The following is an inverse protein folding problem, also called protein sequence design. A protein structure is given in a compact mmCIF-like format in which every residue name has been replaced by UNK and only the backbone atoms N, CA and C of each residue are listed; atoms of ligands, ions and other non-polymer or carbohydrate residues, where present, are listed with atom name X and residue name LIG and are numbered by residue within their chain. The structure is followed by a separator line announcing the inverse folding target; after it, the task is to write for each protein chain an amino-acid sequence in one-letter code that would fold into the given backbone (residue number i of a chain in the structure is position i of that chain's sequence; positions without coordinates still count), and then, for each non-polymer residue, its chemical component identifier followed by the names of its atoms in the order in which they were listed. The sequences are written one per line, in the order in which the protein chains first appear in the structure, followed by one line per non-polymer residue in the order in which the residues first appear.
data_IF_148203261101
#
_entry.id   IF_148203261101
#
_cell.length_a   1.000
_cell.length_b   1.000
_cell.length_c   1.000
_cell.angle_alpha   90.00
_cell.angle_beta   90.00
_cell.angle_gamma   90.00
#
_symmetry.space_group_name_H-M   'P 1'
#
loop_
_entity.id
_entity.type
_entity.pdbx_description
1 polymer ?
#
# COMPACT_ATOMS: atom_id res chain seq x y z
N UNK A 1 54.23 15.41 -31.34
CA UNK A 1 56.16 15.21 -30.74
C UNK A 1 55.62 14.32 -29.34
N UNK A 2 55.62 12.79 -29.57
CA UNK A 2 55.66 12.22 -28.75
C UNK A 2 56.48 12.31 -27.39
N UNK A 3 55.57 13.06 -25.98
CA UNK A 3 56.66 13.03 -25.16
C UNK A 3 56.95 12.53 -24.22
N UNK A 4 57.27 11.05 -24.38
CA UNK A 4 58.41 10.10 -23.88
C UNK A 4 59.09 9.62 -25.07
N UNK A 5 59.51 10.62 -26.08
CA UNK A 5 60.58 9.92 -27.08
C UNK A 5 62.06 9.50 -26.54
N UNK A 6 62.35 10.59 -25.49
CA UNK A 6 63.49 10.07 -24.61
C UNK A 6 63.47 8.62 -23.77
N UNK A 7 62.64 7.90 -23.66
CA UNK A 7 62.25 6.98 -23.24
C UNK A 7 62.61 5.63 -24.10
N UNK A 8 61.59 6.35 -25.85
CA UNK A 8 61.74 5.50 -26.53
C UNK A 8 63.10 4.90 -27.54
N UNK A 9 63.75 6.04 -27.49
CA UNK A 9 65.13 5.89 -27.77
C UNK A 9 66.49 5.57 -26.95
N UNK A 10 66.47 5.25 -26.11
CA UNK A 10 67.04 4.79 -24.53
C UNK A 10 67.76 3.36 -24.87
N UNK A 11 68.44 3.24 -24.78
CA UNK A 11 68.92 1.48 -24.42
C UNK A 11 68.85 0.97 -22.43
N UNK A 12 67.91 0.21 -22.36
CA UNK A 12 67.46 -0.68 -21.29
C UNK A 12 68.27 -0.48 -20.09
N UNK A 13 69.54 -0.95 -20.70
CA UNK A 13 70.57 -1.05 -19.88
C UNK A 13 71.12 0.02 -19.09
N UNK A 14 71.11 1.16 -19.83
CA UNK A 14 71.49 2.68 -19.07
C UNK A 14 70.40 3.11 -18.49
N UNK A 15 69.12 3.24 -18.58
CA UNK A 15 68.20 3.25 -18.05
C UNK A 15 68.26 2.38 -16.74
N UNK A 16 68.55 1.24 -16.50
CA UNK A 16 68.39 0.51 -15.20
C UNK A 16 69.35 0.69 -14.47
N UNK A 17 70.91 1.25 -15.41
CA UNK A 17 71.99 1.86 -14.35
C UNK A 17 72.05 3.53 -13.81
N UNK A 18 70.65 4.01 -14.84
CA UNK A 18 70.74 5.24 -13.93
C UNK A 18 69.87 4.98 -12.93
N UNK A 19 69.17 4.53 -12.81
CA UNK A 19 67.56 3.70 -11.42
C UNK A 19 68.69 3.17 -10.38
N UNK A 20 69.78 2.13 -10.84
CA UNK A 20 69.90 2.04 -9.71
C UNK A 20 71.31 2.78 -8.95
N UNK A 21 71.85 4.18 -9.81
CA UNK A 21 72.22 5.02 -8.96
C UNK A 21 71.73 6.06 -8.45
N UNK A 22 70.53 6.33 -8.50
CA UNK A 22 69.52 7.20 -8.20
C UNK A 22 68.97 6.45 -6.75
N UNK A 23 68.63 4.82 -6.67
CA UNK A 23 68.62 4.17 -5.49
C UNK A 23 69.73 3.94 -4.06
N UNK A 24 70.67 4.89 -4.87
CA UNK A 24 72.13 4.93 -3.69
C UNK A 24 72.26 6.22 -3.40
N UNK A 25 72.40 7.57 -4.34
CA UNK A 25 72.17 8.82 -4.14
C UNK A 25 70.74 9.25 -5.05
N UNK A 26 69.71 9.75 -4.97
CA UNK A 26 69.43 10.38 -5.64
C UNK A 26 69.72 11.62 -6.21
N UNK A 27 70.75 12.40 -6.04
CA UNK A 27 71.00 13.31 -6.27
C UNK A 27 72.06 13.39 -7.40
N UNK A 28 72.48 11.70 -7.54
CA UNK A 28 73.77 11.25 -8.35
C UNK A 28 73.37 11.20 -10.13
N UNK A 29 71.73 11.18 -10.50
CA UNK A 29 71.63 11.51 -11.50
C UNK A 29 70.91 12.69 -11.92
N UNK A 30 70.93 13.33 -13.34
CA UNK A 30 70.30 14.57 -13.79
C UNK A 30 68.84 14.55 -13.15
N UNK A 31 68.20 16.26 -12.82
CA UNK A 31 67.11 16.19 -12.31
C UNK A 31 66.08 15.93 -13.42
N UNK A 32 66.24 16.10 -14.47
CA UNK A 32 64.78 15.15 -14.98
C UNK A 32 65.00 13.40 -14.61
N UNK A 33 65.47 12.88 -14.62
CA UNK A 33 65.55 11.39 -14.41
C UNK A 33 65.39 11.36 -12.87
N UNK A 34 65.76 11.85 -11.74
CA UNK A 34 65.13 12.25 -10.59
C UNK A 34 63.82 12.62 -10.66
N UNK A 35 63.15 13.12 -10.91
CA UNK A 35 61.75 13.50 -11.27
C UNK A 35 61.11 12.33 -12.15
N UNK A 36 61.51 11.53 -12.41
CA UNK A 36 60.95 10.89 -13.51
C UNK A 36 61.40 9.37 -12.58
N UNK A 37 62.40 9.10 -11.99
CA UNK A 37 62.13 7.89 -10.86
C UNK A 37 61.26 8.25 -9.55
N UNK A 38 61.33 9.64 -9.46
CA UNK A 38 60.39 9.81 -8.21
C UNK A 38 58.70 9.64 -8.23
N UNK A 39 58.44 9.71 -9.88
CA UNK A 39 57.27 9.45 -9.95
C UNK A 39 56.70 8.21 -10.26
N UNK A 40 58.28 6.93 -11.02
CA UNK A 40 58.03 5.39 -10.84
C UNK A 40 58.18 4.83 -9.53
N UNK A 41 58.82 5.47 -8.67
CA UNK A 41 58.49 4.93 -7.52
C UNK A 41 57.28 5.42 -6.84
N UNK A 42 57.03 6.72 -7.17
CA UNK A 42 55.41 6.70 -5.93
C UNK A 42 54.45 5.97 -6.66
N UNK A 43 54.89 5.71 -8.09
CA UNK A 43 53.70 4.66 -9.19
C UNK A 43 53.80 3.50 -8.66
N UNK A 44 55.15 2.46 -8.27
CA UNK A 44 55.63 1.45 -7.74
C UNK A 44 55.04 1.27 -6.69
N UNK A 45 54.81 2.82 -5.64
CA UNK A 45 54.65 2.33 -4.00
C UNK A 45 53.54 2.32 -4.34
N UNK A 46 52.79 1.13 -3.63
CA UNK A 46 51.14 0.56 -3.99
C UNK A 46 51.04 1.19 -2.40
N UNK A 47 50.77 2.96 -2.15
CA UNK A 47 49.95 3.32 -1.01
C UNK A 47 48.73 1.77 -1.04
N UNK A 48 48.75 0.61 -0.65
CA UNK A 48 48.15 -0.04 -0.38
C UNK A 48 46.99 0.07 -0.07
N UNK A 49 45.71 -0.50 -1.17
CA UNK A 49 44.20 0.06 -1.37
C UNK A 49 43.61 0.34 0.18
N UNK A 50 43.46 1.47 0.62
CA UNK A 50 43.09 1.59 2.18
C UNK A 50 41.60 1.46 1.96
N UNK A 51 41.09 0.60 1.30
CA UNK A 51 39.69 0.04 1.14
C UNK A 51 40.10 -0.80 2.33
N UNK A 52 40.24 -0.57 3.86
CA UNK A 52 40.20 -1.99 4.80
C UNK A 52 38.61 -2.22 3.89
N UNK A 53 38.42 -3.44 4.35
CA UNK A 53 37.40 -3.99 4.10
C UNK A 53 36.50 -3.85 5.27
N UNK A 54 35.42 -3.82 4.90
CA UNK A 54 33.96 -3.38 5.69
C UNK A 54 34.24 -3.53 6.92
N UNK A 55 33.89 -3.31 7.75
CA UNK A 55 33.65 -3.62 9.23
C UNK A 55 32.68 -5.17 9.70
N UNK A 56 32.81 -5.95 10.45
CA UNK A 56 31.86 -6.85 10.34
C UNK A 56 30.35 -5.73 11.16
N UNK A 57 30.36 -5.28 11.40
CA UNK A 57 29.45 -3.91 12.08
C UNK A 57 28.70 -3.82 10.86
N UNK A 58 29.28 -2.86 9.42
CA UNK A 58 29.35 -2.39 8.72
C UNK A 58 28.24 -3.08 7.73
N UNK A 59 29.06 -4.48 7.64
CA UNK A 59 28.76 -5.90 7.30
C UNK A 59 27.24 -5.99 7.20
N UNK A 60 26.95 -6.11 8.83
CA UNK A 60 25.69 -6.20 9.69
C UNK A 60 24.71 -5.31 9.11
N UNK A 61 25.13 -4.17 9.41
CA UNK A 61 23.80 -2.93 9.05
C UNK A 61 23.47 -3.00 7.66
N UNK A 62 23.96 -3.49 6.80
CA UNK A 62 24.04 -4.01 5.74
C UNK A 62 22.93 -4.89 5.39
N UNK A 63 23.03 -6.09 6.05
CA UNK A 63 22.18 -6.89 6.41
C UNK A 63 20.70 -6.64 7.23
N UNK A 64 20.89 -5.82 8.22
CA UNK A 64 19.32 -4.94 9.32
C UNK A 64 18.74 -4.65 7.77
N UNK A 65 19.14 -3.60 6.95
CA UNK A 65 18.76 -2.54 5.65
C UNK A 65 18.27 -3.78 5.29
N UNK A 66 18.82 -4.65 4.13
CA UNK A 66 18.00 -5.76 3.73
C UNK A 66 16.79 -6.94 4.20
N UNK A 67 17.17 -6.89 5.73
CA UNK A 67 15.99 -7.14 6.14
C UNK A 67 14.80 -6.26 6.66
N UNK A 68 14.92 -5.47 6.82
CA UNK A 68 14.26 -4.09 6.27
C UNK A 68 13.33 -4.32 5.15
N UNK A 69 13.88 -4.41 4.17
CA UNK A 69 13.25 -4.42 2.72
C UNK A 69 12.65 -5.96 2.49
N UNK A 70 12.95 -6.62 2.82
CA UNK A 70 12.47 -8.18 2.88
C UNK A 70 10.76 -7.69 3.46
N UNK A 71 11.02 -7.55 4.86
CA UNK A 71 9.37 -7.24 5.36
C UNK A 71 8.68 -6.36 4.61
N UNK A 72 9.22 -4.90 4.19
CA UNK A 72 8.17 -4.38 2.74
C UNK A 72 7.95 -5.26 1.96
N UNK A 73 8.76 -5.95 1.52
CA UNK A 73 8.54 -6.93 0.20
C UNK A 73 7.53 -7.96 0.30
N UNK A 74 7.56 -8.68 0.92
CA UNK A 74 7.05 -9.89 1.71
C UNK A 74 6.36 -9.58 3.02
N UNK A 75 6.13 -8.86 3.96
CA UNK A 75 5.57 -9.02 5.45
C UNK A 75 4.23 -9.50 5.49
N UNK A 76 3.55 -9.19 4.29
CA UNK A 76 2.32 -9.15 3.40
C UNK A 76 1.60 -10.82 3.21
N UNK A 77 2.78 -11.97 3.64
CA UNK A 77 2.84 -13.41 3.49
C UNK A 77 2.66 -14.12 4.94
N UNK A 78 2.96 -12.57 6.10
CA UNK A 78 3.12 -13.30 7.20
C UNK A 78 2.08 -12.82 8.13
N UNK A 79 1.40 -12.44 7.79
CA UNK A 79 0.03 -11.63 8.44
C UNK A 79 -1.13 -12.47 9.13
N UNK A 80 -1.87 -11.90 9.81
CA UNK A 80 -2.53 -12.64 10.45
C UNK A 80 -4.10 -11.80 10.02
N UNK A 81 -4.38 -11.88 8.72
CA UNK A 81 -5.36 -11.63 8.26
C UNK A 81 -6.74 -12.84 8.48
N UNK A 82 -6.47 -14.08 7.95
CA UNK A 82 -7.41 -14.87 7.77
C UNK A 82 -8.15 -15.19 9.32
N UNK A 83 -9.44 -14.77 9.26
CA UNK A 83 -10.50 -15.12 10.68
C UNK A 83 -10.77 -16.44 10.74
N UNK A 84 -10.77 -17.73 10.03
CA UNK A 84 -11.38 -18.69 9.93
C UNK A 84 -10.65 -19.81 9.86
N UNK A 85 -9.51 -19.47 9.25
CA UNK A 85 -8.01 -20.31 9.13
C UNK A 85 -6.79 -19.94 8.84
N UNK A 86 -5.97 -21.02 9.73
CA UNK A 86 -4.44 -20.78 9.06
C UNK A 86 -4.26 -20.56 8.30
N UNK A 87 -3.16 -19.63 7.93
CA UNK A 87 -2.59 -19.14 6.40
C UNK A 87 -1.64 -20.55 6.05
N UNK A 88 -1.41 -20.60 4.81
CA UNK A 88 -0.35 -21.30 3.98
C UNK A 88 1.25 -20.97 4.90
N UNK A 89 2.09 -21.39 5.14
CA UNK A 89 3.50 -21.21 5.39
C UNK A 89 4.21 -20.93 4.60
N UNK A 90 4.98 -19.98 4.44
CA UNK A 90 5.97 -19.25 3.05
C UNK A 90 7.45 -19.06 4.00
N UNK A 91 8.10 -19.97 2.87
CA UNK A 91 9.67 -19.70 3.22
C UNK A 91 10.23 -19.29 1.47
N UNK A 92 11.77 -18.36 1.98
CA UNK A 92 12.38 -18.62 3.22
C UNK A 92 11.29 -17.40 4.01
N UNK A 93 11.60 -18.06 5.28
CA UNK A 93 10.46 -17.49 6.76
C UNK A 93 11.71 -15.71 6.63
N UNK A 94 11.02 -15.06 7.36
CA UNK A 94 11.57 -13.69 8.12
C UNK A 94 12.69 -13.69 9.06
N UNK A 95 13.01 -14.86 9.25
CA UNK A 95 13.82 -14.96 10.55
C UNK A 95 15.55 -14.56 10.51
N UNK A 96 15.94 -14.16 10.92
CA UNK A 96 17.51 -13.05 10.95
C UNK A 96 18.50 -13.91 10.67
N UNK A 97 18.26 -15.04 10.87
CA UNK A 97 19.22 -15.95 9.73
C UNK A 97 19.25 -16.29 8.82
N UNK A 98 18.14 -16.24 8.25
CA UNK A 98 18.22 -15.90 6.87
C UNK A 98 19.31 -14.81 5.79
N UNK A 99 19.27 -13.30 6.68
CA UNK A 99 20.09 -12.79 6.44
C UNK A 99 21.50 -12.19 7.11
N UNK A 100 22.08 -13.72 7.50
CA UNK A 100 23.33 -13.77 7.65
C UNK A 100 23.26 -13.24 9.12
N UNK A 101 22.53 -13.28 9.75
CA UNK A 101 22.57 -12.26 11.44
C UNK A 101 22.13 -13.16 11.99
N UNK A 102 22.40 -13.00 13.70
CA UNK A 102 22.30 -14.18 14.90
C UNK A 102 21.76 -13.68 15.95
N UNK A 103 21.20 -14.69 17.15
CA UNK A 103 20.34 -14.43 18.42
C UNK A 103 21.16 -13.77 19.02
N UNK A 104 22.31 -13.52 19.19
CA UNK A 104 23.98 -12.75 19.66
C UNK A 104 23.46 -11.05 19.60
N UNK A 105 23.22 -10.91 17.98
CA UNK A 105 23.06 -9.57 17.17
C UNK A 105 21.78 -9.13 18.06
N UNK A 106 20.87 -9.69 18.26
CA UNK A 106 19.72 -8.91 18.84
C UNK A 106 19.84 -7.79 20.03
N UNK A 107 20.37 -7.89 20.45
CA UNK A 107 20.58 -6.44 21.77
C UNK A 107 21.55 -5.44 21.13
N UNK A 108 22.24 -5.48 19.90
CA UNK A 108 23.90 -4.70 19.10
C UNK A 108 22.58 -3.86 18.45
N UNK A 109 22.84 -2.54 18.76
CA UNK A 109 22.50 -1.29 18.14
C UNK A 109 22.95 -1.10 16.43
N UNK A 110 21.96 -0.41 15.99
CA UNK A 110 22.05 -0.84 14.43
C UNK A 110 21.50 0.66 14.24
N UNK A 111 22.48 1.52 13.25
CA UNK A 111 22.13 2.80 12.28
C UNK A 111 20.66 2.63 11.76
N UNK A 112 20.72 1.23 10.60
CA UNK A 112 19.78 1.14 10.08
C UNK A 112 18.29 1.29 10.65
N UNK A 113 18.28 1.16 12.12
CA UNK A 113 16.73 1.67 12.48
C UNK A 113 16.24 3.19 12.09
N UNK A 114 17.28 4.02 11.63
CA UNK A 114 16.87 5.75 10.91
C UNK A 114 16.29 5.15 9.85
N UNK A 115 16.10 3.99 9.12
CA UNK A 115 15.52 4.21 7.88
C UNK A 115 13.81 3.88 8.14
N UNK A 116 13.09 3.35 9.14
CA UNK A 116 12.38 3.31 9.81
C UNK A 116 11.66 4.33 10.79
N UNK A 117 12.37 5.44 10.44
CA UNK A 117 12.18 6.24 12.06
C UNK A 117 12.57 6.19 12.92
N UNK A 118 12.78 5.15 13.47
CA UNK A 118 13.15 4.66 15.07
C UNK A 118 14.36 5.26 15.33
N UNK A 119 15.75 5.77 14.68
CA UNK A 119 16.90 6.21 14.82
C UNK A 119 17.59 4.81 15.25
N UNK A 120 18.73 5.05 15.70
CA UNK A 120 19.64 4.11 15.77
C UNK A 120 18.90 3.09 17.33
N UNK A 121 18.59 2.07 17.00
CA UNK A 121 17.85 1.01 18.00
C UNK A 121 18.47 -0.35 17.84
N UNK A 122 17.71 -1.25 18.63
CA UNK A 122 18.71 -2.27 18.62
C UNK A 122 17.66 -3.32 17.95
N UNK A 123 18.40 -4.48 16.90
CA UNK A 123 17.85 -5.28 16.30
C UNK A 123 16.30 -6.01 16.93
N UNK A 124 16.31 -6.02 17.82
CA UNK A 124 14.82 -6.80 18.46
C UNK A 124 14.00 -5.33 18.28
N UNK A 125 14.67 -3.93 18.19
CA UNK A 125 13.58 -2.88 18.27
C UNK A 125 12.85 -3.36 17.12
N UNK A 126 14.00 -2.92 16.16
CA UNK A 126 13.90 -3.00 14.67
C UNK A 126 12.78 -4.40 14.50
N UNK A 127 12.84 -5.19 14.47
CA UNK A 127 12.07 -6.73 14.13
C UNK A 127 10.73 -6.60 15.26
N UNK A 128 10.72 -5.69 15.84
CA UNK A 128 9.05 -5.57 16.80
C UNK A 128 8.43 -4.29 15.91
N UNK A 129 9.00 -3.53 15.99
CA UNK A 129 8.72 -2.11 14.84
C UNK A 129 7.94 -2.70 13.42
N UNK A 130 8.64 -3.59 12.77
CA UNK A 130 8.53 -4.03 11.19
C UNK A 130 7.23 -5.18 11.51
N UNK A 131 7.70 -6.05 12.43
CA UNK A 131 6.32 -6.95 12.66
C UNK A 131 5.11 -6.62 12.93
N UNK A 132 5.15 -5.41 13.94
CA UNK A 132 3.65 -5.02 14.29
C UNK A 132 3.30 -4.22 12.42
N UNK A 133 4.16 -2.88 12.38
CA UNK A 133 3.90 -2.49 10.68
C UNK A 133 3.36 -3.61 9.48
N UNK A 134 3.56 -4.80 9.52
CA UNK A 134 3.93 -5.29 8.14
C UNK A 134 3.29 -6.19 8.75
N UNK A 135 3.09 -7.24 9.54
CA UNK A 135 3.22 -8.73 9.79
C UNK A 135 1.48 -9.09 10.53
N UNK A 136 1.27 -7.76 11.06
CA UNK A 136 -0.46 -7.96 12.18
C UNK A 136 -1.25 -8.03 11.04
N UNK A 137 -2.78 -7.32 11.57
CA UNK A 137 -3.86 -8.05 11.24
C UNK A 137 -4.03 -6.79 9.57
N UNK A 138 -2.77 -6.24 9.03
CA UNK A 138 -2.72 -5.73 8.17
C UNK A 138 -1.74 -5.98 6.94
N UNK A 139 -2.31 -6.43 5.91
CA UNK A 139 -1.41 -6.63 4.63
C UNK A 139 -1.06 -6.00 3.58
N UNK A 140 0.11 -5.32 3.39
CA UNK A 140 0.12 -4.24 2.56
C UNK A 140 1.03 -4.80 1.44
N UNK A 141 0.51 -4.52 0.25
CA UNK A 141 1.44 -4.53 -1.08
C UNK A 141 1.69 -3.76 -2.05
N UNK A 142 2.89 -2.78 -1.83
CA UNK A 142 3.11 -1.46 -2.79
C UNK A 142 4.18 -1.64 -3.33
N UNK A 143 5.31 -1.96 -2.73
CA UNK A 143 6.57 -2.22 -3.62
C UNK A 143 6.98 -2.38 -5.47
N UNK A 144 5.84 -3.12 -5.80
CA UNK A 144 6.02 -2.88 -7.19
C UNK A 144 5.24 -1.48 -7.72
N UNK A 145 5.17 -0.48 -6.79
CA UNK A 145 4.50 0.54 -7.51
C UNK A 145 5.87 1.23 -8.43
N UNK A 146 5.69 1.82 -9.16
CA UNK A 146 6.83 2.43 -10.20
C UNK A 146 7.42 3.77 -9.58
N UNK A 147 6.13 4.63 -8.71
CA UNK A 147 6.75 6.20 -8.47
C UNK A 147 7.19 6.02 -6.88
N UNK A 148 8.55 6.32 -6.83
CA UNK A 148 9.39 6.58 -5.70
C UNK A 148 8.04 7.25 -4.41
N UNK A 149 7.84 8.14 -5.36
CA UNK A 149 7.76 9.13 -4.06
C UNK A 149 5.91 8.54 -3.57
N UNK A 150 5.46 7.91 -4.45
CA UNK A 150 4.37 7.54 -3.77
C UNK A 150 4.93 6.12 -2.87
N UNK A 151 5.70 5.38 -3.21
CA UNK A 151 6.33 4.37 -2.05
C UNK A 151 6.93 5.04 -1.05
N UNK A 152 7.70 6.16 -1.06
CA UNK A 152 8.26 7.01 -0.06
C UNK A 152 6.88 7.61 0.78
N UNK A 153 5.71 7.92 0.50
CA UNK A 153 4.71 8.01 0.78
C UNK A 153 3.97 7.08 1.70
N UNK A 154 3.98 6.01 1.06
CA UNK A 154 2.98 4.82 1.79
C UNK A 154 3.83 4.15 3.03
N UNK A 155 5.47 4.42 2.89
CA UNK A 155 6.22 3.67 3.90
C UNK A 155 6.48 5.04 4.91
N UNK A 156 6.30 6.10 4.97
CA UNK A 156 6.32 6.91 6.21
C UNK A 156 4.96 7.11 6.68
N UNK A 157 3.98 6.85 5.68
CA UNK A 157 1.91 6.43 6.92
C UNK A 157 2.59 5.44 7.43
N UNK A 158 2.93 4.46 7.00
CA UNK A 158 2.65 3.07 7.73
C UNK A 158 3.53 2.47 8.72
N UNK A 159 4.85 2.83 8.31
CA UNK A 159 6.07 3.11 9.58
C UNK A 159 5.77 3.88 10.93
N UNK A 160 5.26 4.98 10.18
CA UNK A 160 5.19 6.09 11.66
C UNK A 160 4.17 5.84 12.01
N UNK A 161 3.21 4.99 12.14
CA UNK A 161 1.81 4.70 12.55
C UNK A 161 1.92 2.77 13.25
N UNK A 162 2.95 2.70 12.67
CA UNK A 162 3.43 0.75 12.87
C UNK A 162 1.92 0.15 12.43
N UNK A 163 0.80 1.14 11.08
CA UNK A 163 -0.15 0.29 10.93
C UNK A 163 -1.36 0.10 11.90
N UNK A 164 -1.40 0.80 12.85
CA UNK A 164 -1.92 0.60 14.25
C UNK A 164 -2.48 2.22 14.55
N UNK A 165 -3.59 2.46 14.65
CA UNK A 165 -4.26 3.58 15.22
C UNK A 165 -4.87 3.37 15.89
N UNK A 166 -4.51 4.66 16.98
CA UNK A 166 -5.22 4.63 18.73
C UNK A 166 -6.72 5.51 18.52
N UNK A 167 -7.82 5.02 18.48
CA UNK A 167 -9.15 4.88 18.76
C UNK A 167 -9.29 5.69 19.85
N UNK A 168 -9.68 6.71 20.17
CA UNK A 168 -10.43 7.16 21.32
C UNK A 168 -11.61 6.29 21.85
N UNK A 169 -12.41 6.15 23.09
CA UNK A 169 -13.00 5.53 23.89
C UNK A 169 -14.34 5.36 22.52
N UNK A 170 -14.59 7.04 22.37
CA UNK A 170 -15.78 7.11 21.59
C UNK A 170 -15.90 6.95 20.34
N UNK A 171 -14.81 6.55 19.71
CA UNK A 171 -14.55 5.98 18.27
C UNK A 171 -14.73 4.63 18.28
N UNK A 172 -14.20 3.64 19.50
CA UNK A 172 -14.62 2.49 19.79
C UNK A 172 -15.99 2.10 19.71
N UNK A 173 -16.55 3.04 20.28
CA UNK A 173 -18.02 2.69 20.70
C UNK A 173 -19.08 3.11 19.51
N UNK A 174 -18.51 4.03 18.65
CA UNK A 174 -18.72 4.36 17.23
C UNK A 174 -18.80 2.86 16.42
N UNK A 175 -17.92 2.35 16.05
CA UNK A 175 -17.21 1.37 15.44
C UNK A 175 -18.17 0.08 16.11
N UNK A 176 -17.72 -0.20 17.37
CA UNK A 176 -19.18 -0.81 17.85
C UNK A 176 -20.54 -1.08 17.71
N UNK A 177 -21.02 0.48 17.64
CA UNK A 177 -22.37 0.62 17.76
C UNK A 177 -22.75 0.16 16.25
N UNK A 178 -22.05 0.61 15.16
CA UNK A 178 -22.47 0.39 13.72
C UNK A 178 -22.26 -1.32 13.55
N UNK A 179 -21.48 -1.88 14.15
CA UNK A 179 -21.39 -3.54 14.31
C UNK A 179 -22.40 -3.69 14.73
N UNK A 180 -23.07 -3.35 16.04
CA UNK A 180 -24.12 -4.24 16.33
C UNK A 180 -25.92 -3.96 15.71
N UNK A 181 -25.73 -2.78 15.02
CA UNK A 181 -26.52 -2.33 13.80
C UNK A 181 -26.82 -3.31 12.51
N UNK A 182 -25.67 -3.34 12.61
CA UNK A 182 -25.37 -4.19 11.31
C UNK A 182 -25.75 -6.19 11.48
N UNK A 183 -25.47 -6.31 12.61
CA UNK A 183 -25.99 -8.11 12.96
C UNK A 183 -26.76 -7.91 13.79
N UNK A 184 -27.53 -7.06 14.76
CA UNK A 184 -29.25 -6.82 15.02
C UNK A 184 -30.37 -7.13 13.68
N UNK A 185 -29.74 -5.71 12.45
CA UNK A 185 -30.52 -5.91 11.10
C UNK A 185 -30.12 -7.32 10.51
N UNK A 186 -29.58 -8.46 10.45
CA UNK A 186 -29.34 -9.29 9.51
C UNK A 186 -29.94 -10.27 10.99
N UNK A 187 -30.44 -10.62 12.20
CA UNK A 187 -30.94 -11.22 12.56
C UNK A 187 -31.96 -11.14 12.83
N UNK A 188 -32.11 -10.04 12.35
CA UNK A 188 -34.13 -9.82 12.16
C UNK A 188 -34.53 -9.83 11.26
N UNK A 189 -34.11 -9.72 9.99
CA UNK A 189 -34.31 -10.02 8.73
C UNK A 189 -34.15 -11.84 8.18
N UNK A 190 -33.36 -12.25 9.41
CA UNK A 190 -33.08 -13.68 9.31
C UNK A 190 -34.71 -14.40 10.05
N UNK A 191 -34.74 -14.10 11.08
CA UNK A 191 -36.10 -14.40 12.02
C UNK A 191 -37.60 -14.13 11.52
N UNK A 192 -37.82 -12.73 10.72
CA UNK A 192 -38.80 -12.56 10.20
C UNK A 192 -39.15 -12.84 8.99
N UNK A 193 -38.35 -13.20 7.90
CA UNK A 193 -38.36 -12.90 6.69
C UNK A 193 -37.80 -14.97 6.35
N UNK A 194 -38.45 -15.40 7.19
CA UNK A 194 -37.58 -17.43 6.49
C UNK A 194 -38.10 -17.77 5.41
N UNK A 195 -36.56 -17.79 4.65
CA UNK A 195 -36.81 -18.54 3.51
C UNK A 195 -36.76 -17.87 2.13
N UNK A 196 -36.48 -16.48 3.00
CA UNK A 196 -36.64 -15.11 1.81
C UNK A 196 -34.98 -15.07 1.33
N UNK A 197 -34.02 -14.95 0.18
CA UNK A 197 -33.08 -14.76 -0.23
C UNK A 197 -32.73 -13.11 0.56
N UNK A 198 -31.73 -13.08 1.02
CA UNK A 198 -31.58 -11.70 1.28
C UNK A 198 -29.97 -10.96 1.50
N UNK A 199 -29.17 -12.29 1.18
CA UNK A 199 -27.78 -11.97 0.49
C UNK A 199 -26.79 -11.70 1.84
N UNK A 200 -26.89 -12.14 2.77
CA UNK A 200 -26.43 -11.63 4.26
C UNK A 200 -24.99 -10.95 4.16
N UNK A 201 -25.04 -10.03 5.14
CA UNK A 201 -23.03 -9.73 5.11
C UNK A 201 -22.68 -10.31 6.65
N UNK A 202 -23.10 -11.85 7.16
CA UNK A 202 -22.47 -12.05 7.85
C UNK A 202 -21.24 -12.52 7.67
N UNK A 203 -20.51 -12.53 8.52
CA UNK A 203 -19.15 -13.21 8.42
C UNK A 203 -18.05 -11.77 7.78
N UNK A 204 -18.53 -10.55 7.31
CA UNK A 204 -18.35 -9.36 6.67
C UNK A 204 -18.53 -8.27 7.38
N UNK A 205 -19.37 -8.17 8.43
CA UNK A 205 -20.22 -7.17 8.94
C UNK A 205 -18.94 -5.90 8.87
N UNK A 206 -17.61 -6.19 9.28
CA UNK A 206 -16.72 -4.98 9.17
C UNK A 206 -16.56 -4.38 8.21
N UNK A 207 -17.52 -4.27 7.10
CA UNK A 207 -17.38 -3.52 5.64
C UNK A 207 -18.32 -2.44 6.20
N UNK A 208 -19.40 -2.42 7.12
CA UNK A 208 -20.17 -1.65 7.77
C UNK A 208 -19.01 -0.20 8.28
N UNK A 209 -18.68 -0.56 9.51
CA UNK A 209 -17.88 0.61 9.48
C UNK A 209 -16.54 0.56 9.00
N UNK A 210 -16.05 0.12 8.07
CA UNK A 210 -15.03 0.33 7.18
C UNK A 210 -16.05 1.70 6.44
N UNK A 211 -16.96 1.31 5.62
CA UNK A 211 -17.47 2.40 4.73
C UNK A 211 -17.97 3.89 6.10
N UNK A 212 -18.20 3.10 6.91
CA UNK A 212 -18.90 4.75 7.40
C UNK A 212 -17.68 5.76 7.65
N UNK A 213 -16.34 4.62 8.12
CA UNK A 213 -15.38 5.44 8.55
C UNK A 213 -14.65 5.91 6.86
N UNK A 214 -14.94 5.39 5.32
CA UNK A 214 -14.44 5.96 4.35
C UNK A 214 -15.28 7.32 4.55
N UNK A 215 -16.29 7.44 4.43
CA UNK A 215 -16.83 8.60 4.04
C UNK A 215 -16.79 9.91 5.32
N UNK A 216 -16.89 9.18 6.60
CA UNK A 216 -15.50 10.32 7.73
C UNK A 216 -14.97 10.65 7.43
N UNK A 217 -13.97 10.06 6.84
CA UNK A 217 -12.42 10.60 6.61
C UNK A 217 -12.46 11.28 4.73
N UNK A 218 -13.47 10.90 3.96
CA UNK A 218 -13.42 11.68 3.27
C UNK A 218 -13.89 12.91 3.40
N UNK A 219 -14.90 13.10 3.85
CA UNK A 219 -15.45 13.90 4.47
C UNK A 219 -14.93 15.33 5.22
N UNK A 220 -13.73 14.77 5.58
CA UNK A 220 -13.07 15.87 6.77
C UNK A 220 -12.10 16.25 5.50
N UNK A 221 -11.38 15.16 4.50
CA UNK A 221 -10.65 15.65 3.52
C UNK A 221 -11.09 16.54 2.12
N UNK A 222 -12.74 16.77 2.21
CA UNK A 222 -13.41 17.75 1.50
C UNK A 222 -13.96 17.31 0.52
N UNK A 223 -14.25 16.08 0.51
CA UNK A 223 -15.20 15.12 -0.89
C UNK A 223 -16.61 15.18 -0.18
N UNK A 224 -17.41 15.80 -0.97
CA UNK A 224 -18.93 16.08 -0.92
C UNK A 224 -19.56 15.26 -0.96
N UNK A 225 -19.51 14.20 -2.59
CA UNK A 225 -19.80 12.77 -3.01
C UNK A 225 -19.24 11.77 -2.65
N UNK A 226 -20.10 10.85 -2.61
CA UNK A 226 -19.48 9.66 -2.70
C UNK A 226 -20.74 8.05 -3.36
N UNK A 227 -20.04 7.84 -4.97
CA UNK A 227 -20.67 7.55 -5.45
C UNK A 227 -20.27 5.72 -5.46
N UNK A 228 -21.04 4.89 -4.74
CA UNK A 228 -21.00 3.16 -4.84
C UNK A 228 -21.46 2.41 -5.39
N UNK A 229 -20.67 1.26 -5.93
CA UNK A 229 -21.22 0.09 -7.27
C UNK A 229 -21.15 -0.90 -5.35
N UNK A 230 -21.61 -2.03 -6.16
CA UNK A 230 -21.29 -2.81 -5.16
C UNK A 230 -22.40 -4.72 -5.49
N UNK A 231 -22.05 -5.45 -5.32
CA UNK A 231 -22.87 -7.09 -5.31
C UNK A 231 -24.00 -6.70 -4.60
N UNK A 232 -24.73 -8.10 -5.08
CA UNK A 232 -25.80 -8.19 -3.74
C UNK A 232 -25.72 -8.66 -2.21
N UNK A 233 -24.01 -8.55 -2.47
CA UNK A 233 -23.44 -9.56 -0.34
C UNK A 233 -23.52 -8.35 0.31
N UNK A 234 -24.57 -8.13 1.53
CA UNK A 234 -24.52 -6.69 2.67
C UNK A 234 -25.54 -5.72 2.37
N UNK A 235 -25.97 -5.95 0.41
CA UNK A 235 -26.62 -4.83 0.09
C UNK A 235 -27.56 -3.95 0.99
N UNK A 236 -28.71 -4.95 1.40
CA UNK A 236 -29.69 -4.93 2.20
C UNK A 236 -29.35 -3.51 3.61
N UNK A 237 -28.22 -3.81 3.91
CA UNK A 237 -27.42 -3.58 5.26
C UNK A 237 -27.07 -1.92 4.94
N UNK A 238 -26.04 -2.27 3.60
CA UNK A 238 -25.49 -1.13 3.37
C UNK A 238 -26.42 0.13 3.32
N UNK A 239 -27.66 -0.30 2.50
CA UNK A 239 -29.15 0.86 1.99
C UNK A 239 -29.18 1.41 3.87
N UNK A 240 -29.63 0.13 4.61
CA UNK A 240 -30.46 1.02 6.10
C UNK A 240 -29.36 1.19 6.59
N UNK A 241 -27.71 0.74 6.63
CA UNK A 241 -26.85 1.58 8.15
C UNK A 241 -25.70 2.58 7.62
N UNK A 242 -25.84 2.70 6.31
CA UNK A 242 -24.99 3.44 5.66
C UNK A 242 -25.65 4.57 4.78
N UNK A 243 -26.63 4.51 4.19
CA UNK A 243 -27.33 5.39 3.32
C UNK A 243 -28.78 5.88 4.17
N UNK A 244 -29.18 5.11 5.01
CA UNK A 244 -30.33 5.64 5.89
C UNK A 244 -31.49 5.60 5.49
N UNK A 245 -31.35 4.57 4.21
CA UNK A 245 -32.70 3.81 3.77
C UNK A 245 -33.97 3.50 4.65
N UNK A 246 -34.65 4.44 5.22
CA UNK A 246 -35.99 3.59 6.07
C UNK A 246 -36.09 2.11 5.64
N UNK A 247 -36.35 1.54 7.02
CA UNK A 247 -36.43 0.05 7.72
C UNK A 247 -37.84 -0.34 7.02
N UNK A 248 -38.72 0.46 6.87
CA UNK A 248 -40.04 0.14 6.43
C UNK A 248 -40.04 0.25 5.05
N UNK A 249 -39.43 0.74 4.20
CA UNK A 249 -39.28 0.79 3.17
C UNK A 249 -38.80 -0.27 2.39
N UNK A 250 -37.70 -0.69 3.08
CA UNK A 250 -36.94 -2.08 2.65
C UNK A 250 -37.90 -3.38 3.16
N UNK A 251 -38.98 -3.39 4.23
CA UNK A 251 -39.57 -4.30 4.70
C UNK A 251 -40.81 -4.36 4.24
N UNK A 252 -41.32 -3.24 3.68
CA UNK A 252 -42.02 -3.65 2.50
C UNK A 252 -41.84 -4.15 1.00
N UNK A 253 -40.40 -3.93 0.86
CA UNK A 253 -39.82 -4.80 -0.92
C UNK A 253 -39.84 -6.77 -0.11
N UNK A 254 -39.96 -7.06 1.46
CA UNK A 254 -40.53 -8.04 1.61
C UNK A 254 -41.44 -8.68 1.48
N UNK A 255 -42.89 -7.92 1.91
CA UNK A 255 -43.98 -8.04 2.12
C UNK A 255 -45.20 -7.66 0.41
N UNK A 256 -44.24 -7.30 -0.29
CA UNK A 256 -45.09 -6.61 -1.33
C UNK A 256 -44.45 -8.04 -2.85
N UNK A 257 -45.98 -8.37 -3.59
CA UNK A 257 -45.85 -10.00 -3.85
C UNK A 257 -46.10 -9.06 -5.08
N UNK A 258 -46.36 -8.20 -5.66
CA UNK A 258 -46.36 -7.41 -7.21
C UNK A 258 -45.96 -5.63 -6.71
N UNK A 259 -45.46 -4.74 -7.81
CA UNK A 259 -45.72 -3.26 -7.84
C UNK A 259 -47.17 -3.22 -7.90
N UNK A 260 -48.12 -2.02 -7.57
CA UNK A 260 -49.44 -1.11 -7.85
C UNK A 260 -49.23 -1.11 -9.60
N UNK A 261 -48.30 -0.32 -10.09
CA UNK A 261 -48.04 -0.33 -11.69
C UNK A 261 -47.65 -0.87 -12.59
N UNK A 262 -48.69 -1.53 -13.42
CA UNK A 262 -48.54 -2.52 -14.38
C UNK A 262 -47.34 -2.26 -15.39
N UNK A 263 -46.98 -1.19 -15.45
CA UNK A 263 -45.79 -0.21 -16.44
C UNK A 263 -44.47 -0.56 -16.00
N UNK A 264 -44.63 -1.02 -14.23
CA UNK A 264 -43.01 -1.24 -13.83
C UNK A 264 -43.06 -2.63 -13.52
N UNK A 265 -42.11 -3.23 -14.27
CA UNK A 265 -41.77 -4.29 -14.38
C UNK A 265 -40.85 -4.93 -13.17
N UNK A 266 -40.12 -3.54 -12.48
CA UNK A 266 -39.49 -3.75 -11.02
C UNK A 266 -38.27 -4.43 -11.34
N UNK A 267 -37.61 -4.60 -10.28
CA UNK A 267 -36.54 -5.42 -9.88
C UNK A 267 -36.43 -5.91 -8.70
N UNK A 268 -35.52 -6.88 -8.31
CA UNK A 268 -35.76 -7.56 -7.15
C UNK A 268 -35.18 -6.53 -5.98
N UNK A 269 -35.30 -6.59 -4.83
CA UNK A 269 -34.94 -5.30 -4.05
C UNK A 269 -33.57 -5.21 -3.94
N UNK A 270 -32.67 -6.08 -4.01
CA UNK A 270 -31.21 -5.67 -4.34
C UNK A 270 -30.39 -5.54 -5.27
N UNK A 271 -31.17 -5.10 -6.45
CA UNK A 271 -30.81 -4.43 -7.74
C UNK A 271 -31.20 -2.98 -7.77
N UNK A 272 -32.30 -2.18 -6.89
CA UNK A 272 -32.63 -0.86 -6.94
C UNK A 272 -31.18 0.38 -6.16
N UNK A 273 -31.09 1.23 -6.92
CA UNK A 273 -30.73 2.46 -6.32
C UNK A 273 -31.32 2.99 -5.60
N UNK A 274 -30.62 3.77 -4.82
CA UNK A 274 -30.42 4.78 -3.68
C UNK A 274 -29.54 5.86 -3.43
N UNK A 275 -30.35 7.02 -3.17
CA UNK A 275 -29.41 8.00 -2.87
C UNK A 275 -30.16 9.05 -1.87
N UNK A 276 -29.06 9.40 -1.25
CA UNK A 276 -29.36 10.28 0.38
C UNK A 276 -28.52 11.22 0.58
N UNK A 277 -28.50 11.87 1.73
CA UNK A 277 -27.92 12.98 2.32
C UNK A 277 -27.63 12.68 4.00
N UNK A 278 -26.49 12.11 3.95
CA UNK A 278 -26.48 11.57 5.20
C UNK A 278 -25.65 12.63 6.36
N UNK A 279 -25.99 12.94 7.36
CA UNK A 279 -25.18 13.48 8.16
C UNK A 279 -24.33 12.57 9.41
N UNK A 280 -23.01 13.08 9.49
CA UNK A 280 -22.06 12.15 10.14
C UNK A 280 -21.83 12.43 11.21
N UNK A 281 -20.83 11.96 12.73
CA UNK A 281 -21.30 12.14 13.92
C UNK A 281 -19.77 13.39 13.79
N UNK A 282 -19.11 13.97 12.79
CA UNK A 282 -18.09 14.93 12.85
C UNK A 282 -19.12 16.45 12.33
N UNK A 283 -20.76 15.98 12.32
CA UNK A 283 -21.31 17.11 11.78
C UNK A 283 -21.04 17.48 10.69
N UNK A 284 -20.59 16.93 9.89
CA UNK A 284 -20.33 17.12 8.03
C UNK A 284 -21.93 16.36 7.20
N UNK A 285 -22.00 16.35 6.33
CA UNK A 285 -22.57 15.74 5.14
C UNK A 285 -22.26 15.54 4.28
N UNK A 286 -22.86 14.08 3.75
CA UNK A 286 -22.09 13.17 2.73
C UNK A 286 -23.54 13.04 2.12
N UNK A 287 -23.19 13.50 0.66
CA UNK A 287 -24.24 12.65 -0.29
C UNK A 287 -23.28 11.42 -0.66
N UNK A 288 -24.92 10.41 -0.75
CA UNK A 288 -24.10 9.17 -1.02
C UNK A 288 -25.15 8.54 -1.99
N UNK A 289 -24.47 7.96 -2.88
CA UNK A 289 -25.39 7.43 -4.15
C UNK A 289 -24.80 6.05 -4.08
N UNK A 290 -25.60 5.43 -4.16
CA UNK A 290 -25.89 3.85 -4.41
C UNK A 290 -26.29 3.10 -5.84
N UNK A 291 -25.67 2.82 -6.86
CA UNK A 291 -25.85 2.58 -7.97
C UNK A 291 -26.49 1.22 -8.39
N UNK A 292 -28.06 1.12 -9.27
CA UNK A 292 -28.34 0.07 -9.47
C UNK A 292 -27.90 -0.74 -9.79
N UNK A 293 -28.15 -2.01 -10.08
CA UNK A 293 -26.89 -3.11 -10.83
C UNK A 293 -27.96 -3.87 -10.65
N UNK A 294 -27.73 -4.94 -11.80
CA UNK A 294 -28.09 -6.15 -12.70
C UNK A 294 -27.65 -7.22 -11.30
N UNK A 295 -27.60 -8.36 -11.77
CA UNK A 295 -27.05 -9.94 -11.16
C UNK A 295 -25.60 -9.95 -12.36
N UNK A 296 -25.63 -9.17 -12.86
CA UNK A 296 -24.00 -9.63 -13.49
C UNK A 296 -23.15 -8.92 -12.89
N UNK A 297 -22.89 -9.47 -12.08
CA UNK A 297 -21.20 -9.00 -10.81
C UNK A 297 -20.43 -8.64 -12.10
N UNK A 298 -19.83 -7.08 -11.17
CA UNK A 298 -18.93 -6.62 -12.15
C UNK A 298 -19.32 -5.47 -12.99
N UNK A 299 -20.31 -5.75 -13.78
CA UNK A 299 -20.87 -5.16 -14.47
C UNK A 299 -21.30 -3.30 -14.25
N UNK A 300 -21.55 -3.08 -12.80
CA UNK A 300 -21.72 -2.00 -12.13
C UNK A 300 -20.32 -0.88 -12.16
N UNK A 301 -19.34 -1.38 -12.43
CA UNK A 301 -17.71 -0.87 -12.64
C UNK A 301 -17.98 0.35 -13.16
N UNK A 302 -17.97 0.00 -14.81
CA UNK A 302 -18.10 1.76 -15.21
C UNK A 302 -18.80 2.21 -15.49
N UNK A 303 -20.02 1.93 -14.81
CA UNK A 303 -21.54 2.72 -14.91
C UNK A 303 -21.19 3.75 -13.41
N UNK A 304 -20.55 3.45 -12.64
CA UNK A 304 -19.95 3.99 -11.32
C UNK A 304 -18.90 5.01 -11.94
N UNK A 305 -18.04 4.25 -13.13
CA UNK A 305 -16.94 5.80 -13.15
C UNK A 305 -17.96 6.58 -14.04
N UNK A 306 -18.51 6.25 -15.24
CA UNK A 306 -18.78 6.84 -15.79
C UNK A 306 -19.70 8.19 -14.82
N UNK A 307 -20.51 7.84 -13.85
CA UNK A 307 -21.35 8.52 -13.32
C UNK A 307 -20.60 9.76 -12.30
N UNK A 308 -19.79 8.67 -12.33
CA UNK A 308 -18.55 9.57 -11.20
C UNK A 308 -17.71 10.70 -11.99
N UNK A 309 -17.08 10.56 -12.91
CA UNK A 309 -16.38 11.22 -14.43
C UNK A 309 -17.92 12.65 -15.00
N UNK A 310 -18.86 12.25 -14.75
CA UNK A 310 -20.07 13.29 -15.10
C UNK A 310 -20.01 13.98 -14.15
N UNK A 311 -20.17 13.74 -13.00
CA UNK A 311 -20.98 14.63 -11.83
C UNK A 311 -19.45 15.03 -11.31
N UNK A 312 -18.01 14.71 -11.44
CA UNK A 312 -16.78 15.44 -11.36
C UNK A 312 -16.63 16.77 -12.36
N UNK A 313 -17.07 16.35 -13.80
CA UNK A 313 -16.80 17.38 -14.64
C UNK A 313 -17.81 18.68 -14.62
N UNK A 314 -19.04 17.96 -14.60
CA UNK A 314 -20.35 19.02 -14.72
C UNK A 314 -20.88 20.00 -13.46
N UNK A 315 -20.88 18.93 -12.47
CA UNK A 315 -21.36 19.53 -11.28
C UNK A 315 -20.14 19.73 -10.17
N UNK A 316 -18.97 19.36 -10.16
CA UNK A 316 -17.70 19.94 -9.43
C UNK A 316 -16.83 20.42 -10.36
N UNK A 317 -17.08 20.79 -11.43
CA UNK A 317 -16.33 21.64 -12.48
C UNK A 317 -15.02 21.32 -12.96
N UNK A 318 -14.77 19.82 -12.85
CA UNK A 318 -13.55 19.42 -12.83
C UNK A 318 -12.68 18.89 -11.32
N UNK A 319 -13.23 19.13 -10.30
CA UNK A 319 -12.77 19.20 -8.70
C UNK A 319 -13.07 17.68 -8.45
N UNK A 320 -11.98 16.67 -8.82
CA UNK A 320 -11.58 15.62 -8.61
C UNK A 320 -11.63 15.22 -7.13
N UNK A 321 -11.09 16.42 -6.56
CA UNK A 321 -11.10 16.30 -4.53
C UNK A 321 -12.53 16.25 -4.17
N UNK A 322 -13.75 16.39 -5.14
CA UNK A 322 -14.60 16.82 -4.64
C UNK A 322 -15.59 15.15 -4.06
N UNK A 323 -15.75 14.38 -5.46
CA UNK A 323 -16.19 13.13 -5.48
C UNK A 323 -15.42 11.86 -5.26
N UNK A 324 -15.59 10.61 -4.53
CA UNK A 324 -15.21 9.56 -4.31
C UNK A 324 -16.27 8.21 -4.81
N UNK A 325 -15.60 7.57 -6.28
CA UNK A 325 -15.92 6.47 -6.71
C UNK A 325 -15.42 5.22 -6.08
N UNK A 326 -16.47 4.15 -5.41
CA UNK A 326 -15.93 3.24 -4.22
C UNK A 326 -16.66 2.51 -5.22
N UNK A 327 -15.99 1.14 -5.13
CA UNK A 327 -16.69 -0.19 -5.55
C UNK A 327 -16.08 -1.52 -5.10
N UNK A 328 -17.28 -2.06 -4.25
CA UNK A 328 -17.35 -2.86 -3.92
C UNK A 328 -17.32 -4.54 -4.63
N UNK A 329 -16.85 -5.75 -4.27
CA UNK A 329 -16.19 -6.73 -5.52
C UNK A 329 -16.46 -7.84 -4.60
N UNK A 330 -17.02 -8.81 -5.40
CA UNK A 330 -16.66 -10.36 -4.72
C UNK A 330 -15.39 -10.68 -5.41
N UNK A 331 -14.29 -11.61 -4.04
CA UNK A 331 -13.49 -12.23 -4.35
C UNK A 331 -13.05 -12.78 -5.62
N UNK A 332 -13.97 -13.84 -5.78
CA UNK A 332 -14.44 -14.69 -7.50
C UNK A 332 -14.38 -13.76 -8.45
N UNK A 333 -15.68 -12.75 -8.59
CA UNK A 333 -15.53 -11.98 -9.31
C UNK A 333 -14.69 -10.89 -10.03
N UNK A 334 -14.14 -10.35 -8.75
CA UNK A 334 -12.81 -9.35 -9.56
C UNK A 334 -11.65 -9.89 -9.93
N UNK A 335 -11.15 -11.20 -9.45
CA UNK A 335 -10.16 -12.17 -10.26
C UNK A 335 -10.60 -12.64 -11.64
N UNK A 336 -11.88 -12.91 -11.87
CA UNK A 336 -11.95 -13.44 -13.20
C UNK A 336 -13.23 -12.75 -14.16
N UNK A 337 -13.62 -11.86 -13.84
CA UNK A 337 -14.59 -10.56 -15.10
C UNK A 337 -13.62 -9.66 -15.56
N UNK A 338 -13.63 -9.79 -16.84
CA UNK A 338 -12.96 -8.89 -18.08
C UNK A 338 -12.89 -7.28 -17.75
N UNK A 339 -14.51 -7.16 -17.00
CA UNK A 339 -14.48 -5.93 -17.45
C UNK A 339 -13.86 -4.84 -15.92
N UNK A 340 -13.77 -5.95 -15.02
CA UNK A 340 -12.50 -5.13 -13.90
C UNK A 340 -11.24 -4.85 -14.57
N UNK A 341 -10.52 -5.29 -15.36
CA UNK A 341 -9.66 -5.07 -15.62
C UNK A 341 -9.55 -3.90 -16.92
N UNK A 342 -10.37 -4.20 -17.90
CA UNK A 342 -11.18 -2.65 -18.91
C UNK A 342 -11.04 -1.84 -18.01
N UNK A 343 -12.00 -1.39 -17.03
CA UNK A 343 -12.10 -0.87 -16.18
C UNK A 343 -10.75 0.49 -15.44
N UNK A 344 -9.72 -1.17 -14.88
CA UNK A 344 -8.56 -0.41 -14.33
C UNK A 344 -7.64 0.11 -15.60
N UNK A 345 -7.68 -0.66 -16.47
CA UNK A 345 -7.51 0.40 -17.80
C UNK A 345 -7.73 1.48 -18.23
N UNK A 346 -8.93 1.95 -17.91
CA UNK A 346 -9.84 3.51 -18.41
C UNK A 346 -8.89 4.47 -17.16
N UNK A 347 -8.63 3.82 -16.11
CA UNK A 347 -8.10 4.80 -15.08
C UNK A 347 -7.57 6.47 -15.25
N UNK A 348 -6.23 6.13 -15.92
CA UNK A 348 -5.79 7.25 -15.98
C UNK A 348 -5.78 7.80 -17.70
N UNK A 349 -7.14 7.34 -18.54
CA UNK A 349 -7.21 7.81 -19.56
C UNK A 349 -7.92 9.15 -18.83
N UNK A 350 -7.27 10.66 -20.30
CA UNK A 350 -8.16 11.69 -20.21
C UNK A 350 -9.98 11.76 -20.10
N UNK A 351 -10.17 10.80 -20.50
CA UNK A 351 -11.51 10.98 -21.17
C UNK A 351 -12.51 10.02 -20.54
N UNK A 352 -11.98 9.60 -19.10
CA UNK A 352 -12.82 8.55 -18.19
C UNK A 352 -11.77 8.45 -16.89
N UNK A 353 -11.13 9.38 -16.43
CA UNK A 353 -10.43 9.35 -15.50
C UNK A 353 -11.31 9.91 -14.58
N UNK A 354 -11.23 9.44 -13.04
CA UNK A 354 -12.02 10.67 -12.03
C UNK A 354 -10.94 10.78 -10.77
N UNK A 355 -9.82 10.79 -10.83
CA UNK A 355 -9.21 11.15 -9.99
C UNK A 355 -8.92 9.66 -8.58
N UNK A 356 -9.02 8.46 -9.56
CA UNK A 356 -9.25 7.30 -8.42
C UNK A 356 -9.97 6.58 -7.88
N UNK A 357 -10.44 5.46 -7.77
CA UNK A 357 -11.46 4.62 -7.20
C UNK A 357 -11.03 4.19 -5.86
N UNK A 358 -11.48 3.85 -4.87
CA UNK A 358 -11.44 2.85 -4.16
C UNK A 358 -12.39 1.41 -4.11
N UNK A 359 -11.47 0.60 -3.75
CA UNK A 359 -11.88 -0.39 -4.11
C UNK A 359 -12.02 -1.43 -3.29
N UNK A 360 -12.98 -2.43 -2.93
CA UNK A 360 -13.13 -2.83 -1.36
C UNK A 360 -13.22 -4.46 -1.57
#
# INVERSE_FOLDING_TARGET
MDSLSFLGNAEISAVESLYRQYLNDPNSVDLQWQIFFRGYEFARKNYGDTSQAPSEQMIKEFRVIDLINEYRKRGHFFTRTNPVRTRRKYYPTLDIENFGLSQSDMDTVFHAGKEIGTGPATLRQIIDHLQKTYCQSVGVEYMYIRSPERVEWLKKKMESTQNTLHFSSEEKKEIFSCLVKAIGFEKFLHNRFVGQKRFSVEGTETLLPALQQLVKSGTELGIKEFVIGMPHRGRLNVLTNILGKPYHHVFREFAASRYEDENLLGDVKYHLGYDNVVSLSNGKKANILLVPNPSHLEAVGPVVQGIAHAHIKHLYKSDYNKLCPVIIHGDAAIAAQGVVYEVIQLSELEGYGNGGTIHI
#
